data_IF_511962512662
#
_entry.id   IF_511962512662
#
_cell.length_a   1.000
_cell.length_b   1.000
_cell.length_c   1.000
_cell.angle_alpha   90.00
_cell.angle_beta   90.00
_cell.angle_gamma   90.00
#
_symmetry.space_group_name_H-M   'P 1'
#
loop_
_entity.id
_entity.type
_entity.pdbx_description
1 polymer ?
#
# COMPACT_ATOMS: atom_id res chain seq x y z
N UNK A 1 15.25 -1.51 19.56
CA UNK A 1 14.12 -0.86 18.53
C UNK A 1 12.96 -0.60 19.45
N UNK A 2 12.66 0.39 19.49
CA UNK A 2 11.03 0.85 19.90
C UNK A 2 9.81 1.15 18.80
N UNK A 3 8.91 0.60 18.46
CA UNK A 3 7.66 0.62 17.84
C UNK A 3 7.06 1.62 18.15
N UNK A 4 6.39 2.58 17.40
CA UNK A 4 5.16 3.66 18.20
C UNK A 4 4.32 3.30 16.80
N UNK A 5 3.33 3.07 17.65
CA UNK A 5 1.98 2.61 16.69
C UNK A 5 0.54 3.68 17.15
N UNK A 6 0.25 4.40 16.37
CA UNK A 6 -0.82 5.31 16.40
C UNK A 6 -2.18 4.08 16.41
N UNK A 7 -2.70 3.73 17.59
CA UNK A 7 -4.43 3.07 17.81
C UNK A 7 -5.40 3.74 17.63
N UNK A 8 -5.97 3.81 16.11
CA UNK A 8 -7.76 4.26 16.12
C UNK A 8 -8.74 4.14 17.15
N UNK A 9 -8.49 3.06 17.36
CA UNK A 9 -9.59 3.08 18.68
C UNK A 9 -9.12 3.38 19.80
N UNK A 10 -8.04 3.83 20.53
CA UNK A 10 -7.44 4.15 21.98
C UNK A 10 -7.24 5.69 21.50
N UNK A 11 -7.36 6.17 20.38
CA UNK A 11 -6.73 7.45 19.99
C UNK A 11 -5.19 8.34 21.31
N UNK A 12 -4.34 7.25 20.53
CA UNK A 12 -2.94 7.01 21.81
C UNK A 12 -2.09 6.72 21.02
N UNK A 13 -0.84 7.21 21.06
CA UNK A 13 0.02 6.38 20.90
C UNK A 13 0.37 5.03 21.57
N UNK A 14 0.63 4.22 21.11
CA UNK A 14 1.17 2.72 21.88
C UNK A 14 2.56 2.58 21.62
N UNK A 15 3.38 1.97 22.41
CA UNK A 15 4.57 1.75 22.25
C UNK A 15 4.98 0.16 22.49
N UNK A 16 5.64 -0.41 21.40
CA UNK A 16 5.96 -2.22 21.82
C UNK A 16 7.30 -2.21 21.68
N UNK A 17 8.03 -2.61 22.81
CA UNK A 17 9.05 -2.54 22.75
C UNK A 17 9.74 -3.87 21.94
N UNK A 18 11.02 -4.12 21.66
CA UNK A 18 11.60 -5.54 21.31
C UNK A 18 11.61 -6.32 22.28
N UNK A 19 10.55 -7.54 22.34
CA UNK A 19 11.05 -8.02 23.39
C UNK A 19 12.32 -8.97 23.66
N UNK A 20 13.16 -8.86 24.24
CA UNK A 20 14.43 -9.86 24.32
C UNK A 20 15.83 -9.79 23.47
N UNK A 21 16.03 -8.73 22.99
CA UNK A 21 17.82 -8.85 22.72
C UNK A 21 18.08 -7.22 23.37
N UNK A 22 18.97 -7.53 24.28
CA UNK A 22 19.93 -6.96 24.66
C UNK A 22 21.13 -6.31 23.96
N UNK A 23 21.37 -6.92 22.84
CA UNK A 23 22.28 -7.16 21.60
C UNK A 23 21.42 -6.25 20.84
N UNK A 24 22.98 -5.98 20.13
CA UNK A 24 22.95 -5.39 18.77
C UNK A 24 22.83 -5.96 17.60
N UNK A 25 21.39 -6.15 17.44
CA UNK A 25 20.69 -7.40 16.63
C UNK A 25 20.64 -6.89 15.26
N UNK A 26 20.78 -7.50 14.21
CA UNK A 26 20.59 -7.25 12.78
C UNK A 26 19.54 -6.21 11.95
N UNK A 27 18.61 -5.83 13.20
CA UNK A 27 17.60 -4.99 13.34
C UNK A 27 17.61 -3.42 13.06
N UNK A 28 18.45 -3.24 13.91
CA UNK A 28 18.81 -1.69 14.29
C UNK A 28 18.83 -0.59 13.15
N UNK A 29 19.75 -1.23 11.96
CA UNK A 29 19.60 -0.16 10.87
C UNK A 29 18.36 -0.80 9.81
N UNK A 30 17.63 -1.64 9.96
CA UNK A 30 16.53 -2.14 9.20
C UNK A 30 15.73 -1.00 8.38
N UNK A 31 14.83 -0.78 7.20
CA UNK A 31 13.99 0.32 6.92
C UNK A 31 12.85 -0.81 6.71
N UNK A 32 11.31 -0.23 7.48
CA UNK A 32 10.41 -1.14 7.17
C UNK A 32 10.03 -0.74 6.23
N UNK A 33 9.66 -1.37 5.19
CA UNK A 33 9.38 -1.32 3.58
C UNK A 33 7.95 -1.78 3.39
N UNK A 34 6.84 -2.37 4.03
CA UNK A 34 5.25 -3.06 4.16
C UNK A 34 4.96 -3.26 5.72
N UNK A 35 4.17 -3.52 5.28
CA UNK A 35 3.04 -4.27 6.74
C UNK A 35 1.85 -5.03 5.70
N UNK A 36 1.78 -6.01 6.41
CA UNK A 36 0.42 -6.59 6.20
C UNK A 36 0.47 -8.06 6.79
N UNK A 37 -1.12 -8.58 7.09
CA UNK A 37 -1.62 -9.52 8.22
C UNK A 37 -0.47 -9.52 9.46
N UNK A 38 -0.56 -8.49 10.50
CA UNK A 38 -0.01 -8.22 11.57
C UNK A 38 2.05 -8.56 11.14
N UNK A 39 2.39 -8.79 10.23
CA UNK A 39 3.51 -8.72 9.83
C UNK A 39 4.37 -7.20 9.16
N UNK A 40 5.21 -7.09 9.67
CA UNK A 40 6.14 -6.05 9.17
C UNK A 40 7.68 -6.64 8.24
N UNK A 41 7.60 -6.25 7.12
CA UNK A 41 8.52 -6.24 6.28
C UNK A 41 9.69 -4.96 6.19
N UNK A 42 10.50 -5.94 6.62
CA UNK A 42 12.14 -5.30 7.42
C UNK A 42 13.19 -5.46 6.28
N UNK A 43 13.49 -4.22 5.56
CA UNK A 43 14.79 -4.88 4.61
C UNK A 43 15.99 -4.35 5.22
N UNK A 44 16.85 -4.54 4.71
CA UNK A 44 18.35 -4.33 5.46
C UNK A 44 19.19 -3.41 3.81
N UNK A 45 19.85 -2.50 3.62
CA UNK A 45 20.16 -1.85 2.45
C UNK A 45 21.49 -2.10 2.60
N UNK A 46 22.61 -2.42 3.46
CA UNK A 46 23.77 -2.59 3.25
C UNK A 46 24.55 -4.94 2.66
N UNK A 47 23.20 -5.61 3.13
CA UNK A 47 23.43 -6.69 2.80
C UNK A 47 22.28 -7.79 2.25
N UNK A 48 21.38 -5.97 1.77
CA UNK A 48 19.68 -7.18 1.23
C UNK A 48 19.02 -8.24 1.47
N UNK A 49 19.32 -8.11 2.72
CA UNK A 49 18.47 -9.19 3.60
C UNK A 49 17.06 -8.54 3.76
N UNK A 50 15.73 -9.39 3.80
CA UNK A 50 14.72 -9.34 3.97
C UNK A 50 14.30 -9.96 5.31
N UNK A 51 13.60 -9.39 5.91
CA UNK A 51 12.65 -10.46 7.05
C UNK A 51 11.10 -9.75 7.08
N UNK A 52 10.68 -10.78 7.41
CA UNK A 52 9.39 -10.65 8.43
C UNK A 52 9.14 -10.69 9.44
N UNK A 53 8.76 -9.39 10.35
CA UNK A 53 8.94 -9.59 12.02
C UNK A 53 7.11 -8.91 12.48
N UNK A 54 7.08 -9.84 13.71
CA UNK A 54 5.95 -9.76 13.99
C UNK A 54 6.03 -8.95 15.14
N UNK A 55 5.66 -7.74 15.21
CA UNK A 55 5.74 -7.07 17.10
C UNK A 55 5.07 -7.51 18.37
N UNK A 56 4.17 -8.14 18.00
CA UNK A 56 3.25 -8.51 19.27
C UNK A 56 3.41 -9.94 19.61
N UNK A 57 4.13 -10.83 18.96
CA UNK A 57 5.08 -12.15 18.89
C UNK A 57 6.16 -12.37 19.42
N UNK A 58 6.97 -11.30 18.44
CA UNK A 58 8.58 -11.41 18.67
C UNK A 58 8.96 -12.44 17.24
N UNK A 59 8.35 -12.82 16.89
CA UNK A 59 8.97 -13.89 15.40
C UNK A 59 9.40 -13.04 14.60
N UNK A 60 10.37 -13.95 13.95
CA UNK A 60 11.16 -13.22 12.94
C UNK A 60 11.41 -14.30 11.86
N UNK A 61 11.77 -14.01 10.82
CA UNK A 61 11.33 -15.01 9.64
C UNK A 61 12.20 -14.52 8.66
N UNK A 62 13.15 -14.88 8.09
CA UNK A 62 13.97 -14.87 6.89
C UNK A 62 13.39 -14.86 5.43
N UNK A 63 13.38 -13.92 4.84
CA UNK A 63 13.31 -14.10 3.38
C UNK A 63 14.11 -14.07 2.28
N UNK A 64 14.10 -14.81 1.40
CA UNK A 64 15.42 -15.12 0.69
C UNK A 64 16.14 -13.89 0.46
N UNK A 65 17.11 -13.65 -0.08
CA UNK A 65 18.08 -12.11 -0.53
C UNK A 65 17.62 -11.75 -1.71
N UNK A 66 17.61 -10.66 -2.21
CA UNK A 66 17.47 -10.61 -3.55
C UNK A 66 18.28 -9.26 -4.12
N UNK A 67 18.45 -9.72 -5.24
CA UNK A 67 19.43 -9.16 -5.95
C UNK A 67 18.84 -8.11 -6.36
N UNK A 68 18.88 -6.67 -5.90
CA UNK A 68 18.19 -5.58 -6.32
C UNK A 68 18.97 -4.80 -7.26
N UNK A 69 20.11 -4.73 -7.10
CA UNK A 69 21.03 -4.02 -7.78
C UNK A 69 21.51 -2.65 -7.43
N UNK A 70 20.90 -1.44 -8.07
CA UNK A 70 20.41 0.03 -7.52
C UNK A 70 19.41 -0.14 -7.71
N UNK A 71 18.76 -0.89 -7.31
CA UNK A 71 17.15 -0.85 -7.40
C UNK A 71 16.53 -0.84 -6.02
N UNK A 72 14.93 -0.27 -5.99
CA UNK A 72 14.16 0.12 -4.39
C UNK A 72 12.97 -1.01 -4.43
N UNK A 73 12.85 -1.65 -3.06
CA UNK A 73 11.76 -2.51 -2.77
C UNK A 73 10.80 -1.03 -2.55
N UNK A 74 9.94 -1.63 -3.43
CA UNK A 74 8.66 -1.05 -3.21
C UNK A 74 7.51 -1.40 -2.42
N UNK A 75 7.18 -2.63 -2.61
CA UNK A 75 5.73 -3.17 -1.80
C UNK A 75 6.14 -4.66 -1.68
N UNK A 76 5.87 -5.28 -0.35
CA UNK A 76 5.56 -6.33 -0.17
C UNK A 76 4.33 -6.55 0.97
N UNK A 77 3.52 -7.64 -0.01
CA UNK A 77 2.29 -8.50 0.27
C UNK A 77 2.50 -9.81 0.70
N UNK A 78 1.60 -10.31 1.97
CA UNK A 78 1.82 -11.99 2.48
C UNK A 78 0.22 -12.75 2.30
N UNK A 79 0.18 -14.00 1.52
CA UNK A 79 -0.88 -14.48 1.68
C UNK A 79 -1.86 -14.47 2.72
N UNK A 80 -0.66 -14.72 4.08
CA UNK A 80 -1.41 -15.18 5.52
C UNK A 80 -0.59 -14.92 6.84
N UNK A 81 -1.18 -14.54 7.30
CA UNK A 81 -0.77 -14.26 8.68
C UNK A 81 -0.16 -15.16 9.52
N UNK A 82 0.03 -16.83 9.34
CA UNK A 82 1.08 -17.44 9.32
C UNK A 82 2.31 -18.29 7.78
N UNK A 83 3.03 -17.13 7.84
CA UNK A 83 4.15 -16.93 7.05
C UNK A 83 4.92 -18.53 6.86
N UNK A 84 4.97 -19.21 7.95
CA UNK A 84 5.75 -20.10 7.81
C UNK A 84 4.72 -21.41 6.97
N UNK A 85 3.50 -21.06 6.98
CA UNK A 85 3.00 -22.41 6.07
C UNK A 85 3.40 -22.60 5.16
N UNK A 86 3.73 -24.21 4.06
CA UNK A 86 3.93 -23.93 3.06
C UNK A 86 3.00 -23.63 2.19
N UNK A 87 1.52 -22.81 2.28
CA UNK A 87 0.87 -22.14 1.06
C UNK A 87 0.84 -20.77 1.16
N UNK A 88 1.59 -20.25 2.15
CA UNK A 88 2.26 -18.99 2.54
C UNK A 88 2.80 -18.23 0.63
N UNK A 89 2.50 -17.40 0.60
CA UNK A 89 3.50 -17.36 -0.47
C UNK A 89 3.23 -15.28 0.08
N UNK A 90 4.60 -14.48 -0.22
CA UNK A 90 4.97 -13.27 -0.68
C UNK A 90 5.33 -12.74 -1.58
N UNK A 91 5.04 -11.99 -1.80
CA UNK A 91 4.61 -11.35 -3.42
C UNK A 91 5.50 -9.80 -2.91
N UNK A 92 6.39 -9.80 -3.78
CA UNK A 92 7.22 -7.89 -3.73
C UNK A 92 7.29 -7.20 -5.19
N UNK A 93 6.98 -6.02 -5.27
CA UNK A 93 7.22 -5.01 -6.06
C UNK A 93 8.99 -4.37 -5.75
N UNK A 94 9.79 -4.59 -6.65
CA UNK A 94 11.43 -4.12 -6.67
C UNK A 94 11.99 -3.43 -7.91
N UNK A 95 12.77 -3.03 -7.78
CA UNK A 95 13.82 -2.48 -8.90
C UNK A 95 12.69 -1.19 -9.58
N UNK A 96 13.99 -0.72 -10.82
CA UNK A 96 13.94 0.98 -11.13
C UNK A 96 12.33 0.61 -12.01
N UNK A 97 12.06 -0.24 -12.36
CA UNK A 97 10.82 -0.83 -13.39
C UNK A 97 9.73 -1.65 -12.41
N UNK A 98 9.56 -1.33 -11.10
CA UNK A 98 8.83 -2.40 -10.11
C UNK A 98 8.26 -3.15 -10.61
N UNK A 99 9.25 -4.35 -11.22
CA UNK A 99 9.00 -5.79 -10.94
C UNK A 99 8.20 -6.72 -9.96
N UNK A 100 7.43 -7.78 -10.53
CA UNK A 100 6.94 -8.44 -10.04
C UNK A 100 7.83 -9.72 -9.75
N UNK A 101 7.76 -10.04 -7.95
CA UNK A 101 8.78 -11.89 -7.82
C UNK A 101 7.60 -12.23 -6.78
N UNK A 102 7.60 -13.47 -6.71
CA UNK A 102 7.22 -13.95 -5.38
C UNK A 102 8.17 -15.21 -4.42
N UNK A 103 7.89 -15.27 -3.43
CA UNK A 103 8.83 -16.54 -2.60
C UNK A 103 7.46 -17.22 -1.70
N UNK A 104 8.24 -18.32 -1.32
CA UNK A 104 7.39 -19.00 -0.41
C UNK A 104 7.93 -19.47 1.00
N UNK A 105 7.65 -18.65 1.90
CA UNK A 105 8.37 -18.03 3.12
C UNK A 105 8.40 -19.55 3.94
N UNK A 106 7.65 -20.17 4.12
CA UNK A 106 7.53 -21.47 4.73
C UNK A 106 8.23 -22.48 4.20
N UNK A 107 8.65 -22.51 2.89
CA UNK A 107 9.30 -23.43 2.34
C UNK A 107 10.77 -23.84 2.96
N UNK A 108 10.84 -25.18 3.45
CA UNK A 108 12.71 -25.41 4.27
C UNK A 108 13.55 -26.10 3.07
N UNK A 109 12.99 -26.24 1.47
CA UNK A 109 14.01 -26.51 1.11
C UNK A 109 15.67 -25.50 0.81
N UNK A 110 16.40 -26.01 0.58
CA UNK A 110 17.70 -25.52 0.75
C UNK A 110 18.44 -24.43 0.32
N UNK A 111 17.41 -23.79 -0.72
CA UNK A 111 17.09 -22.15 -0.77
C UNK A 111 16.07 -22.01 -1.23
N UNK A 112 15.36 -21.30 -0.04
CA UNK A 112 14.47 -20.05 -0.66
C UNK A 112 15.00 -19.11 -1.94
N UNK A 113 14.02 -19.36 -3.07
CA UNK A 113 14.65 -18.23 -3.70
C UNK A 113 13.21 -17.23 -4.54
N UNK A 114 13.47 -16.48 -5.04
CA UNK A 114 12.77 -15.47 -6.16
C UNK A 114 11.98 -16.10 -6.65
N UNK A 115 11.14 -15.84 -7.73
CA UNK A 115 10.49 -16.52 -8.81
C UNK A 115 10.17 -15.47 -9.68
N UNK A 116 10.45 -14.84 -10.80
CA UNK A 116 9.85 -13.63 -11.39
C UNK A 116 8.73 -14.09 -11.74
N UNK A 117 7.79 -12.81 -11.70
CA UNK A 117 6.57 -12.82 -12.20
C UNK A 117 6.56 -11.49 -13.46
N UNK A 118 5.80 -12.15 -14.51
CA UNK A 118 5.42 -11.27 -15.90
C UNK A 118 6.25 -11.23 -16.53
N UNK A 119 6.38 -10.52 -17.85
CA UNK A 119 7.39 -9.98 -18.58
C UNK A 119 8.19 -8.79 -18.26
N UNK A 120 9.00 -8.58 -18.41
CA UNK A 120 10.58 -7.96 -17.84
C UNK A 120 10.82 -6.85 -19.16
N UNK A 121 9.77 -7.02 -19.62
CA UNK A 121 10.07 -5.65 -20.99
C UNK A 121 9.53 -4.61 -20.98
N UNK A 122 8.53 -4.14 -19.98
CA UNK A 122 7.37 -2.67 -20.10
C UNK A 122 6.75 -2.21 -19.23
N UNK A 123 6.65 -3.18 -18.53
CA UNK A 123 5.54 -3.20 -17.45
C UNK A 123 5.42 -2.91 -16.20
N UNK A 124 5.47 -1.73 -15.20
CA UNK A 124 5.43 -1.00 -13.42
C UNK A 124 4.30 -1.30 -13.09
N UNK A 125 4.53 -1.93 -12.09
CA UNK A 125 3.25 -2.90 -11.24
C UNK A 125 3.36 -1.80 -9.82
N UNK A 126 2.54 -0.72 -9.99
CA UNK A 126 1.85 0.01 -8.87
C UNK A 126 1.36 -0.39 -7.83
N UNK A 127 0.37 -0.94 -7.54
CA UNK A 127 -0.40 -1.81 -6.25
C UNK A 127 -0.47 -3.22 -6.42
N UNK A 128 -0.62 -3.43 -4.91
CA UNK A 128 -1.37 -5.09 -5.21
C UNK A 128 -2.32 -5.39 -3.84
N UNK A 129 -3.02 -6.37 -4.34
CA UNK A 129 -3.52 -6.85 -3.08
C UNK A 129 -3.94 -8.11 -3.39
N UNK A 130 -4.19 -8.50 -2.26
CA UNK A 130 -4.35 -10.01 -1.79
C UNK A 130 -5.84 -10.22 -1.62
N UNK A 131 -6.73 -11.27 -2.19
CA UNK A 131 -7.65 -12.21 -1.54
C UNK A 131 -7.69 -13.56 -0.93
N UNK A 132 -7.93 -13.41 0.18
CA UNK A 132 -8.02 -14.59 1.36
C UNK A 132 -8.89 -15.56 0.85
N UNK A 133 -10.59 -15.06 -0.22
CA UNK A 133 -11.50 -15.93 -0.79
C UNK A 133 -11.20 -16.80 -1.57
N UNK A 134 -11.01 -15.84 -2.83
CA UNK A 134 -9.69 -16.31 -4.39
C UNK A 134 -8.85 -17.08 -4.35
N UNK A 135 -8.09 -16.82 -2.97
CA UNK A 135 -6.65 -16.82 -3.07
C UNK A 135 -6.16 -16.53 -4.25
N UNK A 136 -5.70 -15.19 -4.57
CA UNK A 136 -5.35 -14.64 -5.97
C UNK A 136 -4.94 -13.48 -5.50
N UNK A 137 -3.79 -12.81 -6.14
CA UNK A 137 -2.93 -11.75 -5.95
C UNK A 137 -3.47 -11.10 -6.79
N UNK A 138 -4.10 -9.47 -6.72
CA UNK A 138 -4.61 -8.82 -7.86
C UNK A 138 -3.33 -7.22 -8.11
N UNK A 139 -2.88 -7.57 -9.31
CA UNK A 139 -2.02 -6.16 -9.56
C UNK A 139 -2.69 -5.54 -10.09
N UNK A 140 -2.08 -4.23 -9.85
CA UNK A 140 -2.41 -3.01 -10.77
C UNK A 140 -1.29 -2.61 -11.81
N UNK A 141 -1.16 -2.09 -13.00
CA UNK A 141 0.15 -1.77 -13.68
C UNK A 141 -0.36 -0.25 -13.90
N UNK A 142 0.58 0.36 -14.58
CA UNK A 142 0.63 2.06 -15.12
C UNK A 142 -0.29 2.29 -15.74
N UNK A 143 -0.15 1.79 -16.68
CA UNK A 143 -1.34 1.55 -17.74
C UNK A 143 -3.00 1.36 -17.28
N UNK A 144 -3.12 1.08 -16.12
CA UNK A 144 -4.44 0.54 -16.15
C UNK A 144 -5.05 -0.60 -16.29
N UNK A 145 -3.93 -1.54 -16.46
CA UNK A 145 -4.41 -2.59 -17.05
C UNK A 145 -4.31 -3.44 -15.56
N UNK A 146 -5.55 -4.22 -15.21
CA UNK A 146 -5.68 -4.95 -14.26
C UNK A 146 -5.56 -6.93 -14.20
N UNK A 147 -4.42 -7.54 -13.11
CA UNK A 147 -3.96 -8.91 -13.63
C UNK A 147 -4.62 -9.53 -12.24
N UNK A 148 -5.06 -10.86 -12.36
CA UNK A 148 -4.80 -11.84 -11.37
C UNK A 148 -3.98 -12.61 -11.53
N UNK A 149 -3.22 -12.82 -10.20
CA UNK A 149 -2.00 -14.15 -10.24
C UNK A 149 -2.38 -14.92 -9.37
N UNK A 150 -2.76 -16.19 -10.06
CA UNK A 150 -2.72 -17.88 -9.12
C UNK A 150 -1.25 -18.14 -8.96
N UNK A 151 -1.06 -18.04 -7.40
CA UNK A 151 0.28 -18.53 -7.40
C UNK A 151 0.40 -20.04 -6.44
N UNK A 152 -0.56 -20.78 -6.57
CA UNK A 152 -0.87 -21.70 -5.65
C UNK A 152 0.35 -22.77 -5.83
N UNK A 153 0.51 -23.15 -6.64
CA UNK A 153 1.48 -24.25 -7.55
C UNK A 153 2.61 -23.25 -7.78
N UNK A 154 3.53 -23.25 -6.53
CA UNK A 154 4.72 -22.41 -7.08
C UNK A 154 5.72 -22.86 -8.11
N UNK A 155 5.40 -23.75 -8.66
CA UNK A 155 6.18 -24.34 -10.11
C UNK A 155 6.02 -23.90 -11.49
N UNK A 156 4.10 -23.32 -11.31
CA UNK A 156 3.47 -23.15 -12.33
C UNK A 156 2.72 -21.94 -11.86
N UNK A 157 3.13 -20.55 -11.72
CA UNK A 157 2.79 -19.66 -11.49
C UNK A 157 1.90 -19.28 -12.82
N UNK A 158 0.05 -18.64 -13.02
CA UNK A 158 -0.71 -18.33 -13.79
C UNK A 158 -1.48 -17.19 -13.18
N UNK A 159 -0.64 -15.90 -14.62
CA UNK A 159 -1.45 -14.81 -14.54
C UNK A 159 -3.08 -14.81 -15.35
N UNK A 160 -3.78 -14.00 -15.44
CA UNK A 160 -4.72 -13.62 -16.12
C UNK A 160 -5.22 -12.56 -15.69
N UNK A 161 -5.47 -11.86 -17.34
CA UNK A 161 -5.47 -10.36 -17.63
C UNK A 161 -6.98 -9.95 -17.19
N UNK A 162 -7.46 -8.55 -16.15
CA UNK A 162 -8.92 -8.57 -16.02
C UNK A 162 -9.67 -7.69 -16.95
N UNK A 163 -10.49 -8.39 -17.79
CA UNK A 163 -11.01 -7.49 -18.65
C UNK A 163 -12.10 -6.73 -18.04
N UNK A 164 -11.70 -5.52 -18.22
CA UNK A 164 -12.69 -4.76 -17.32
C UNK A 164 -13.30 -3.93 -18.42
N UNK A 165 -15.18 -3.77 -18.28
CA UNK A 165 -15.85 -2.52 -18.78
C UNK A 165 -16.07 -1.60 -18.05
N UNK A 166 -15.76 -0.33 -18.21
CA UNK A 166 -15.26 0.81 -17.56
C UNK A 166 -16.74 1.57 -18.38
N UNK A 167 -17.62 2.88 -17.17
CA UNK A 167 -18.14 3.89 -17.78
C UNK A 167 -17.11 4.75 -18.42
N UNK A 168 -17.24 5.29 -19.60
CA UNK A 168 -16.40 6.52 -20.40
C UNK A 168 -16.35 7.37 -19.48
N UNK A 169 -17.31 7.81 -18.86
CA UNK A 169 -17.53 9.34 -18.32
C UNK A 169 -17.46 9.38 -16.81
N UNK A 170 -16.29 8.53 -16.09
CA UNK A 170 -16.71 8.28 -14.71
C UNK A 170 -15.23 7.52 -14.68
N UNK A 171 -14.19 6.80 -15.76
CA UNK A 171 -13.20 6.41 -15.58
C UNK A 171 -12.47 6.61 -16.93
N UNK A 172 -11.35 7.26 -16.58
CA UNK A 172 -10.09 7.01 -15.53
C UNK A 172 -10.60 8.02 -14.03
N UNK A 173 -11.15 8.85 -14.78
CA UNK A 173 -11.30 10.18 -13.74
C UNK A 173 -12.59 10.22 -13.63
N UNK A 174 -13.18 10.36 -12.37
CA UNK A 174 -14.85 10.97 -12.64
C UNK A 174 -14.76 12.55 -12.54
N UNK A 175 -15.76 13.55 -12.91
CA UNK A 175 -15.58 14.71 -12.47
C UNK A 175 -16.59 15.13 -12.32
N UNK A 176 -17.46 16.15 -11.29
CA UNK A 176 -18.59 16.71 -11.51
C UNK A 176 -18.41 18.45 -12.24
N UNK A 177 -17.45 18.56 -12.26
CA UNK A 177 -17.62 20.08 -13.26
C UNK A 177 -15.99 20.01 -13.82
N UNK A 178 -15.83 21.14 -14.88
CA UNK A 178 -14.68 21.28 -15.96
C UNK A 178 -13.32 21.20 -14.87
N UNK A 179 -13.71 22.18 -14.37
CA UNK A 179 -12.55 22.73 -12.88
C UNK A 179 -11.99 21.52 -12.11
N UNK A 180 -12.70 20.77 -11.64
CA UNK A 180 -12.49 19.14 -10.97
C UNK A 180 -11.60 18.49 -11.79
N UNK A 181 -12.18 18.20 -12.87
CA UNK A 181 -11.37 17.68 -14.11
C UNK A 181 -10.13 17.71 -14.36
N UNK A 182 -9.89 19.63 -14.42
CA UNK A 182 -8.59 20.35 -14.60
C UNK A 182 -7.62 20.16 -13.88
N UNK A 183 -8.43 20.31 -12.41
CA UNK A 183 -7.47 20.01 -11.17
C UNK A 183 -6.83 18.64 -11.07
N UNK A 184 -7.96 17.80 -11.54
CA UNK A 184 -6.76 16.09 -11.57
C UNK A 184 -6.47 16.05 -12.12
N UNK A 185 -6.84 16.51 -13.74
CA UNK A 185 -5.43 16.35 -15.04
C UNK A 185 -4.06 17.07 -14.90
N UNK A 186 -4.28 18.43 -13.82
CA UNK A 186 -2.51 18.50 -13.21
C UNK A 186 -1.96 17.66 -12.09
N UNK A 187 -3.05 16.56 -11.07
CA UNK A 187 -2.29 16.09 -10.52
C UNK A 187 -1.49 15.13 -10.94
N UNK A 188 -0.55 14.31 -10.03
CA UNK A 188 -0.07 13.43 -9.79
C UNK A 188 -1.28 12.25 -9.23
N UNK A 189 -1.54 11.31 -10.21
CA UNK A 189 -2.52 9.58 -9.61
C UNK A 189 -1.51 8.65 -9.42
N UNK A 190 -2.00 8.52 -8.11
CA UNK A 190 -1.28 6.93 -7.17
C UNK A 190 -2.79 5.90 -7.57
N UNK A 191 -2.32 4.98 -7.83
CA UNK A 191 -3.15 3.99 -7.57
C UNK A 191 -3.14 2.69 -6.66
N UNK A 192 -4.53 2.49 -5.93
CA UNK A 192 -4.35 1.28 -5.59
C UNK A 192 -5.36 0.88 -5.50
N UNK A 193 -5.26 -1.22 -5.24
CA UNK A 193 -6.51 -2.30 -5.40
C UNK A 193 -5.33 -1.98 -3.85
N UNK A 194 -7.65 -2.48 -3.23
CA UNK A 194 -7.86 -2.14 -1.69
C UNK A 194 -9.05 -3.29 -1.89
N UNK A 195 -8.75 -4.84 -1.08
CA UNK A 195 -9.47 -5.72 -0.95
C UNK A 195 -10.60 -5.38 0.72
N UNK A 196 -11.78 -5.42 0.61
CA UNK A 196 -12.35 -5.80 1.65
C UNK A 196 -12.16 -7.38 2.68
N UNK A 197 -11.88 -7.21 3.82
CA UNK A 197 -11.58 -7.90 4.76
C UNK A 197 -12.78 -8.67 4.95
N UNK A 198 -13.55 -8.79 5.42
CA UNK A 198 -14.38 -9.74 5.67
C UNK A 198 -15.34 -9.71 3.79
N UNK A 199 -15.85 -8.82 3.46
CA UNK A 199 -16.55 -9.12 1.80
C UNK A 199 -15.90 -9.63 0.16
N UNK A 200 -14.26 -10.03 0.75
CA UNK A 200 -13.67 -9.95 -0.42
C UNK A 200 -13.80 -8.96 -1.69
N UNK A 201 -14.39 -7.75 -1.39
CA UNK A 201 -14.71 -7.19 -2.49
C UNK A 201 -13.51 -6.55 -3.13
N UNK A 202 -13.27 -6.36 -4.43
CA UNK A 202 -12.30 -5.54 -4.92
C UNK A 202 -12.26 -4.44 -5.29
N UNK A 203 -11.73 -3.46 -4.94
CA UNK A 203 -11.99 -1.82 -5.25
C UNK A 203 -10.65 -1.45 -5.82
N UNK A 204 -10.70 -0.38 -6.45
CA UNK A 204 -9.79 0.20 -7.65
C UNK A 204 -10.02 1.97 -6.76
N UNK A 205 -9.12 2.61 -6.24
CA UNK A 205 -8.88 4.03 -5.48
C UNK A 205 -7.86 4.61 -6.18
N UNK A 206 -7.95 5.35 -6.66
CA UNK A 206 -7.28 6.93 -7.33
C UNK A 206 -7.06 7.10 -6.17
N UNK A 207 -6.22 7.90 -6.16
CA UNK A 207 -5.68 9.19 -5.83
C UNK A 207 -4.56 10.38 -5.92
N UNK A 208 -5.17 11.75 -5.99
CA UNK A 208 -4.93 12.73 -6.82
C UNK A 208 -4.46 13.69 -5.73
N UNK A 209 -2.62 13.95 -5.99
CA UNK A 209 -1.61 14.49 -5.14
C UNK A 209 -1.46 15.46 -6.14
N UNK A 210 -1.46 17.18 -5.70
CA UNK A 210 -1.14 18.19 -6.19
C UNK A 210 0.25 18.65 -5.63
N UNK A 211 1.08 18.73 -6.39
CA UNK A 211 2.15 19.64 -6.23
C UNK A 211 2.14 20.98 -6.39
N UNK A 212 2.68 22.36 -5.52
CA UNK A 212 2.68 23.71 -6.06
C UNK A 212 3.28 24.00 -7.04
N UNK A 213 2.57 24.98 -7.89
CA UNK A 213 3.68 25.59 -8.42
C UNK A 213 4.40 26.65 -8.12
N UNK A 214 6.00 26.86 -8.11
CA UNK A 214 6.35 28.00 -7.93
C UNK A 214 6.02 29.00 -8.30
N UNK A 215 6.35 30.28 -7.63
CA UNK A 215 6.00 32.21 -8.18
C UNK A 215 6.82 31.99 -9.65
N UNK A 216 7.34 31.64 -10.53
CA UNK A 216 8.07 31.34 -11.57
C UNK A 216 7.46 30.34 -13.00
N UNK A 217 6.93 29.15 -11.92
CA UNK A 217 6.27 28.24 -12.81
C UNK A 217 7.22 26.78 -12.94
N UNK A 218 8.11 27.20 -12.29
CA UNK A 218 8.91 25.63 -11.54
C UNK A 218 7.98 24.96 -10.89
N UNK A 219 8.11 23.67 -10.89
CA UNK A 219 7.63 22.19 -10.54
C UNK A 219 8.40 22.37 -9.15
N UNK A 220 7.49 22.97 -8.30
CA UNK A 220 8.06 22.99 -6.30
C UNK A 220 7.59 21.69 -6.18
N UNK A 221 8.60 20.48 -6.02
CA UNK A 221 8.43 18.65 -5.57
C UNK A 221 8.02 19.18 -4.24
N UNK A 222 8.11 20.29 -3.59
CA UNK A 222 6.83 20.01 -1.92
C UNK A 222 7.02 21.35 -1.62
N UNK A 223 6.19 21.58 -0.54
CA UNK A 223 5.25 20.74 -0.10
C UNK A 223 4.07 20.05 -1.03
N UNK A 224 3.56 19.09 -1.23
CA UNK A 224 2.50 18.08 -1.97
C UNK A 224 1.45 18.24 -1.09
N UNK A 225 0.16 18.24 -1.79
CA UNK A 225 -0.91 17.62 -0.74
C UNK A 225 -2.03 17.03 -1.60
N UNK A 226 -2.94 15.79 -0.95
CA UNK A 226 -3.71 15.54 -1.33
C UNK A 226 -5.02 15.97 -2.08
N UNK A 227 -6.01 16.38 -2.94
CA UNK A 227 -6.72 17.14 -3.47
C UNK A 227 -8.03 15.93 -3.14
N UNK A 228 -8.02 14.95 -3.60
CA UNK A 228 -9.01 14.26 -3.82
C UNK A 228 -8.73 12.26 -4.11
N UNK A 229 -10.19 11.79 -4.21
CA UNK A 229 -9.94 10.01 -4.84
C UNK A 229 -11.02 9.72 -5.30
N UNK A 230 -10.60 8.76 -6.59
CA UNK A 230 -12.14 8.48 -7.15
C UNK A 230 -11.77 6.63 -6.45
N UNK A 231 -12.95 6.13 -6.42
CA UNK A 231 -13.33 4.78 -5.89
C UNK A 231 -14.16 4.10 -6.82
N UNK A 232 -13.69 3.01 -7.66
CA UNK A 232 -13.91 2.03 -8.57
C UNK A 232 -14.28 0.66 -7.59
N UNK A 233 -15.51 -0.10 -8.02
CA UNK A 233 -15.98 -1.64 -7.63
C UNK A 233 -15.63 -1.99 -8.37
N UNK A 234 -14.78 -3.38 -8.30
CA UNK A 234 -15.01 -4.39 -9.90
C UNK A 234 -16.20 -5.25 -8.67
N UNK A 235 -17.10 -5.35 -9.92
CA UNK A 235 -18.21 -6.13 -9.68
C UNK A 235 -17.37 -7.84 -10.87
N UNK A 236 -17.62 -9.00 -10.16
CA UNK A 236 -16.94 -10.12 -11.11
C UNK A 236 -17.82 -10.88 -11.85
N UNK A 237 -19.17 -10.08 -11.90
CA UNK A 237 -20.32 -11.09 -12.49
C UNK A 237 -20.83 -10.46 -13.70
N UNK A 238 -20.06 -8.88 -13.72
CA UNK A 238 -20.53 -7.92 -15.26
C UNK A 238 -18.98 -7.82 -16.04
N UNK A 239 -18.01 -7.78 -14.79
CA UNK A 239 -16.90 -7.49 -15.33
C UNK A 239 -16.35 -6.62 -15.55
N UNK A 240 -16.98 -5.42 -14.66
CA UNK A 240 -17.08 -4.21 -14.84
C UNK A 240 -16.39 -3.25 -13.68
N UNK A 241 -15.76 -2.24 -13.86
CA UNK A 241 -15.30 -1.24 -12.39
C UNK A 241 -16.29 -0.16 -12.58
N UNK A 242 -17.54 -0.16 -11.63
CA UNK A 242 -18.55 0.76 -11.25
C UNK A 242 -17.82 1.78 -10.55
N UNK A 243 -18.35 2.84 -10.96
CA UNK A 243 -17.76 4.63 -10.09
C UNK A 243 -18.71 4.25 -8.59
N UNK A 244 -18.08 4.48 -7.64
CA UNK A 244 -18.70 4.74 -6.34
C UNK A 244 -19.29 6.06 -5.98
N UNK A 245 -20.53 6.63 -6.23
CA UNK A 245 -20.48 7.53 -6.23
C UNK A 245 -20.84 8.42 -4.44
N UNK A 246 -19.85 8.96 -3.91
CA UNK A 246 -19.94 9.28 -2.87
C UNK A 246 -19.98 8.55 -1.69
N UNK A 247 -20.29 7.12 -1.73
CA UNK A 247 -20.62 6.22 -0.71
C UNK A 247 -19.93 5.13 -1.00
N UNK A 248 -19.31 4.39 -0.41
CA UNK A 248 -18.32 3.20 0.17
C UNK A 248 -19.00 2.00 0.59
N UNK A 249 -20.45 2.29 0.67
CA UNK A 249 -21.30 1.24 0.77
C UNK A 249 -21.37 0.51 2.52
N UNK A 250 -20.91 1.29 3.45
CA UNK A 250 -20.74 1.36 4.85
C UNK A 250 -19.14 0.63 4.97
N UNK A 251 -18.51 0.74 4.38
CA UNK A 251 -17.08 0.64 4.39
C UNK A 251 -16.25 1.87 4.47
N UNK A 252 -14.83 1.73 5.89
CA UNK A 252 -13.71 2.50 5.29
C UNK A 252 -12.72 2.14 4.66
N UNK A 253 -12.04 2.62 3.95
CA UNK A 253 -10.22 2.50 3.14
C UNK A 253 -9.43 2.89 3.83
N UNK A 254 -8.33 1.89 3.82
CA UNK A 254 -6.89 2.47 4.44
C UNK A 254 -6.29 2.41 3.11
N UNK A 255 -5.35 3.73 2.82
CA UNK A 255 -4.13 3.24 1.74
C UNK A 255 -3.22 3.75 2.35
N UNK A 256 -2.05 3.76 1.74
CA UNK A 256 -0.75 4.69 2.03
C UNK A 256 0.27 4.24 1.42
N UNK A 257 1.51 4.27 2.01
CA UNK A 257 2.65 3.34 1.55
C UNK A 257 2.71 2.14 1.34
N UNK A 258 2.34 1.13 2.13
CA UNK A 258 1.87 -0.08 2.24
C UNK A 258 0.19 -0.51 1.31
N UNK A 259 0.12 -1.88 1.17
CA UNK A 259 -0.99 -2.51 0.55
C UNK A 259 -1.75 -1.42 1.75
N UNK A 260 -3.12 -1.36 0.34
CA UNK A 260 -4.55 -0.79 0.84
C UNK A 260 -5.75 -2.30 1.20
N UNK A 261 -6.03 -1.83 2.40
CA UNK A 261 -7.15 -2.71 3.00
C UNK A 261 -8.50 -1.55 3.23
N UNK A 262 -9.68 -2.50 3.51
CA UNK A 262 -11.08 -1.65 3.49
C UNK A 262 -11.70 -2.63 4.81
N UNK A 263 -12.41 -1.91 5.77
CA UNK A 263 -12.96 -2.20 6.75
C UNK A 263 -14.50 -2.10 7.02
N UNK A 264 -15.41 -3.12 7.49
CA UNK A 264 -16.69 -2.42 7.50
C UNK A 264 -16.58 -1.56 8.80
N UNK A 265 -17.72 -0.60 8.89
CA UNK A 265 -18.03 0.27 10.17
C UNK A 265 -19.29 -0.86 10.95
N UNK A 266 -20.04 -1.65 10.45
CA UNK A 266 -20.41 -2.62 11.36
C UNK A 266 -19.33 -3.09 12.14
N UNK A 267 -18.36 -3.89 11.95
CA UNK A 267 -17.56 -4.57 12.92
C UNK A 267 -16.59 -3.55 13.77
N UNK A 268 -16.38 -2.04 12.83
CA UNK A 268 -15.52 -1.40 13.87
C UNK A 268 -16.24 0.32 13.91
N UNK A 269 -17.21 0.34 14.66
CA UNK A 269 -17.92 1.78 15.09
C UNK A 269 -16.95 2.64 15.22
N UNK A 270 -16.09 2.76 15.79
CA UNK A 270 -14.97 3.60 16.07
C UNK A 270 -14.46 4.29 14.91
N UNK A 271 -14.74 3.97 13.98
CA UNK A 271 -14.12 4.09 12.20
C UNK A 271 -15.08 5.61 12.49
N UNK A 272 -14.73 6.64 11.43
CA UNK A 272 -15.73 7.45 11.03
C UNK A 272 -16.04 6.38 9.23
N UNK A 273 -17.48 7.13 9.52
CA UNK A 273 -17.98 5.80 7.95
C UNK A 273 -17.80 6.55 6.85
N UNK A 274 -17.88 6.20 5.84
CA UNK A 274 -17.77 6.68 4.64
C UNK A 274 -16.17 7.53 4.53
N UNK A 275 -15.41 6.97 4.74
CA UNK A 275 -14.17 7.46 5.28
C UNK A 275 -13.18 6.58 4.45
N UNK A 276 -11.55 7.65 3.55
CA UNK A 276 -10.78 7.02 2.89
C UNK A 276 -9.56 7.79 4.10
N UNK A 277 -9.01 7.03 5.08
CA UNK A 277 -7.85 7.01 5.77
C UNK A 277 -6.40 6.77 5.02
N UNK A 278 -5.42 7.84 4.96
CA UNK A 278 -4.68 7.79 3.66
C UNK A 278 -3.25 8.51 4.85
N UNK A 279 -2.28 7.46 4.10
CA UNK A 279 -1.17 8.28 4.69
C UNK A 279 0.14 8.60 3.77
N UNK A 280 1.16 9.33 3.99
CA UNK A 280 1.57 9.63 2.72
C UNK A 280 2.54 8.51 1.67
N UNK A 281 2.07 8.35 0.20
CA UNK A 281 2.68 7.43 -0.53
C UNK A 281 3.92 7.64 -1.25
N UNK A 282 4.51 9.03 -1.26
CA UNK A 282 5.98 8.67 -1.35
C UNK A 282 7.17 8.04 -1.08
N UNK A 283 7.99 7.43 -1.41
CA UNK A 283 8.92 6.01 -0.95
C UNK A 283 9.81 6.65 -0.04
N UNK A 284 10.39 6.98 1.01
CA UNK A 284 11.48 7.32 1.91
C UNK A 284 12.67 7.29 1.41
N UNK A 285 13.32 6.71 0.16
CA UNK A 285 14.43 6.77 -0.75
C UNK A 285 14.42 7.71 -1.89
N UNK A 286 12.81 8.55 -2.16
CA UNK A 286 13.12 9.85 -2.57
C UNK A 286 13.17 11.01 -2.25
N UNK A 287 13.55 11.01 -0.61
CA UNK A 287 13.28 12.20 0.25
C UNK A 287 15.04 12.51 1.01
N UNK A 288 15.70 11.66 0.26
CA UNK A 288 17.28 11.76 0.78
C UNK A 288 17.46 13.58 0.68
N UNK A 289 17.37 13.86 -0.39
CA UNK A 289 17.32 15.32 -0.80
C UNK A 289 16.20 16.17 -0.09
N UNK A 290 15.69 16.21 0.11
CA UNK A 290 13.91 16.71 0.97
C UNK A 290 14.01 17.05 2.23
N UNK A 291 14.49 18.16 2.98
CA UNK A 291 13.89 18.01 4.19
C UNK A 291 12.19 17.19 4.38
N UNK A 292 11.12 17.22 3.96
CA UNK A 292 10.20 16.92 3.59
C UNK A 292 9.46 15.71 3.62
N UNK A 293 8.24 15.10 3.68
CA UNK A 293 8.49 14.03 3.57
C UNK A 293 7.18 13.10 4.53
N UNK A 294 6.27 11.73 4.31
CA UNK A 294 5.75 11.47 5.65
C UNK A 294 4.72 12.55 6.01
N UNK A 295 4.23 13.54 5.44
CA UNK A 295 3.26 15.26 5.94
C UNK A 295 2.00 14.58 5.11
N UNK A 296 2.02 13.77 3.87
CA UNK A 296 1.01 14.21 3.47
C UNK A 296 -0.56 12.56 3.92
N UNK A 297 -0.88 13.16 4.89
CA UNK A 297 -1.77 11.82 6.17
C UNK A 297 -3.09 12.87 6.26
N UNK A 298 -4.16 11.92 6.18
CA UNK A 298 -5.31 12.69 6.77
C UNK A 298 -6.84 11.39 6.61
N UNK A 299 -7.73 11.74 6.65
CA UNK A 299 -8.80 10.92 7.09
C UNK A 299 -9.99 12.10 5.64
N UNK A 300 -10.02 11.55 4.68
CA UNK A 300 -10.99 12.20 3.82
C UNK A 300 -12.57 11.39 3.65
N UNK A 301 -13.46 12.51 4.44
CA UNK A 301 -15.13 12.05 4.08
C UNK A 301 -15.45 12.08 2.73
N UNK A 302 -15.65 10.78 2.33
CA UNK A 302 -16.16 10.53 0.86
C UNK A 302 -17.75 11.15 0.10
N UNK A 303 -18.82 11.33 1.39
CA UNK A 303 -19.66 11.83 1.05
C UNK A 303 -19.28 13.58 0.85
N UNK A 304 -18.73 13.96 1.72
CA UNK A 304 -18.90 15.32 2.15
C UNK A 304 -17.87 15.65 0.87
N UNK A 305 -16.46 15.12 0.51
CA UNK A 305 -15.29 15.45 0.11
C UNK A 305 -14.51 16.46 0.81
N UNK A 306 -14.85 16.36 2.39
CA UNK A 306 -13.87 17.09 3.00
C UNK A 306 -12.47 16.27 3.71
N UNK A 307 -11.58 17.55 3.75
CA UNK A 307 -10.29 16.66 4.74
C UNK A 307 -10.41 16.73 6.32
N UNK A 308 -10.04 15.62 6.95
CA UNK A 308 -10.10 16.05 8.51
C UNK A 308 -8.69 15.77 8.63
N UNK A 309 -7.77 16.69 9.72
CA UNK A 309 -6.72 15.96 9.92
C UNK A 309 -6.45 14.51 11.03
N UNK A 310 -5.49 14.08 10.67
CA UNK A 310 -5.27 12.92 11.35
C UNK A 310 -4.52 13.06 12.31
N UNK A 311 -4.27 11.94 13.01
CA UNK A 311 -3.60 11.87 14.47
C UNK A 311 -2.06 12.33 14.31
N UNK A 312 -1.40 12.65 13.45
CA UNK A 312 -0.35 13.26 13.82
C UNK A 312 -0.39 14.33 13.50
N UNK A 313 0.11 15.44 14.13
CA UNK A 313 0.15 16.95 14.09
C UNK A 313 0.81 17.54 12.53
N UNK A 314 0.10 17.59 11.88
CA UNK A 314 1.16 18.15 10.30
C UNK A 314 0.73 20.18 10.50
N UNK A 315 1.73 20.90 11.18
CA UNK A 315 1.86 21.93 10.81
C UNK A 315 2.27 22.60 9.37
N UNK A 316 1.44 23.16 8.77
CA UNK A 316 1.75 23.15 6.96
C UNK A 316 2.93 24.60 6.76
N UNK A 317 2.24 25.18 8.25
CA UNK A 317 3.45 26.24 7.87
C UNK A 317 4.93 25.93 8.35
N UNK A 318 5.04 25.08 9.46
CA UNK A 318 6.14 24.18 9.39
C UNK A 318 6.41 22.67 9.54
N UNK A 319 6.37 21.97 8.45
CA UNK A 319 6.13 20.40 7.99
C UNK A 319 7.14 20.28 7.73
N UNK A 320 7.77 19.28 9.14
CA UNK A 320 9.03 18.64 9.61
C UNK A 320 8.54 17.09 8.50
N UNK A 321 9.35 16.80 8.61
CA UNK A 321 9.83 15.34 7.46
C UNK A 321 9.48 14.15 8.89
N UNK A 322 8.70 13.05 8.65
CA UNK A 322 8.28 12.50 9.23
C UNK A 322 9.05 11.02 9.23
N UNK A 323 9.65 10.16 10.25
CA UNK A 323 10.55 9.21 9.81
C UNK A 323 10.31 7.91 10.88
N UNK A 324 10.31 6.56 10.85
CA UNK A 324 9.85 6.72 9.40
C UNK A 324 8.82 6.95 8.86
N UNK A 325 8.42 7.05 7.21
CA UNK A 325 7.10 7.51 6.59
C UNK A 325 6.01 6.49 7.28
N UNK A 326 4.84 7.35 7.74
CA UNK A 326 3.31 6.53 8.37
C UNK A 326 2.89 5.77 7.63
N UNK A 327 3.00 4.50 7.81
CA UNK A 327 1.94 3.17 7.58
C UNK A 327 1.02 2.63 8.17
N UNK A 328 0.10 1.66 7.77
CA UNK A 328 -0.69 1.15 8.12
C UNK A 328 -0.61 -0.05 8.60
N UNK A 329 -1.11 -0.35 9.89
CA UNK A 329 -0.73 -1.72 10.15
C UNK A 329 -1.91 -2.62 11.02
N UNK A 330 -1.97 -3.68 10.97
CA UNK A 330 -3.19 -4.50 11.33
C UNK A 330 -2.91 -5.45 11.84
N UNK A 331 -3.02 -5.50 13.64
CA UNK A 331 -2.40 -6.63 14.56
C UNK A 331 -3.78 -7.61 14.18
N UNK A 332 -3.04 -8.24 14.56
CA UNK A 332 -4.37 -10.40 14.20
C UNK A 332 -4.09 -10.86 15.50
#
# INVERSE_FOLDING_TARGET
MVYQFYSLAEDKVVSLDKKGSNECGPDNDAKIVGSSHGWLALFHEHNCDLFLYNPISGRHIKLPPLSMGNGRLSKIIISSSSPHEEDCRAVITYGPEDRLAFCCPGRTRSTIEWTLLGDCSSYQYESLAYSSKQKLFFCARTHDDLEAWNLRDPLSPRMTPIVVSVEEDSYPLAARSELELDLKLLCEDYKFLVVAEMSDELFHVRRFVMTPMGPDGSDESVPYMTVGFDVHKYDPETGSLVYMDRSLGGLVIFIGCNDGFALSTAEFPELKPNSIYFTDVRSPLEWIVSGYGGHDLGIFNYQDQTFTSCYYPCDFNNIKRIVPTPMWFTPL
#
